data_IF_142735091711
#
_entry.id   IF_142735091711
#
_cell.length_a   1.000
_cell.length_b   1.000
_cell.length_c   1.000
_cell.angle_alpha   90.00
_cell.angle_beta   90.00
_cell.angle_gamma   90.00
#
_symmetry.space_group_name_H-M   'P 1'
#
loop_
_entity.id
_entity.type
_entity.pdbx_description
1 polymer ?
#
# COMPACT_ATOMS: atom_id res chain seq x y z
N UNK A 1 -13.50 21.44 2.66
CA UNK A 1 -12.57 23.14 3.14
C UNK A 1 -13.37 24.21 3.42
N UNK A 2 -13.15 25.11 4.41
CA UNK A 2 -13.23 26.05 4.81
C UNK A 2 -12.40 27.02 4.07
N UNK A 3 -13.26 27.82 3.31
CA UNK A 3 -12.11 29.31 2.99
C UNK A 3 -12.77 30.67 3.53
N UNK A 4 -12.17 31.72 4.42
CA UNK A 4 -12.26 32.71 4.91
C UNK A 4 -12.11 33.82 4.51
N UNK A 5 -12.42 35.01 4.08
CA UNK A 5 -12.11 36.37 3.15
C UNK A 5 -12.58 37.38 3.90
N UNK A 6 -11.20 37.95 4.69
CA UNK A 6 -11.61 39.19 5.29
C UNK A 6 -11.16 40.58 4.08
N UNK A 7 -12.46 41.24 3.51
CA UNK A 7 -11.98 42.43 3.58
C UNK A 7 -11.94 43.83 3.79
N UNK A 8 -10.72 44.23 3.46
CA UNK A 8 -10.59 45.77 4.22
C UNK A 8 -11.00 46.39 2.88
N UNK A 9 -12.32 47.25 3.95
CA UNK A 9 -12.72 48.53 3.36
C UNK A 9 -12.52 49.69 2.59
N UNK A 10 -11.32 50.13 3.13
CA UNK A 10 -10.23 51.26 3.15
C UNK A 10 -9.35 51.16 1.52
N UNK A 11 -9.26 52.53 1.00
CA UNK A 11 -8.98 52.24 -0.54
C UNK A 11 -7.45 51.80 -0.56
N UNK A 12 -7.11 50.63 -1.45
CA UNK A 12 -5.28 50.24 -1.38
C UNK A 12 -4.88 49.04 0.13
N UNK A 13 -6.33 48.46 0.62
CA UNK A 13 -6.10 47.62 2.01
C UNK A 13 -6.41 46.15 1.23
N UNK A 14 -5.33 44.80 1.02
CA UNK A 14 -5.98 44.42 0.23
C UNK A 14 -6.90 42.98 1.16
N UNK A 15 -7.20 42.14 -0.04
CA UNK A 15 -8.03 40.97 0.76
C UNK A 15 -7.16 39.88 1.78
N UNK A 16 -7.47 39.77 2.91
CA UNK A 16 -6.89 38.43 3.60
C UNK A 16 -7.35 37.32 3.30
N UNK A 17 -6.82 35.69 2.65
CA UNK A 17 -7.69 34.71 2.42
C UNK A 17 -7.24 33.66 3.33
N UNK A 18 -8.02 33.30 3.84
CA UNK A 18 -7.51 32.01 4.83
C UNK A 18 -7.83 30.68 4.70
N UNK A 19 -7.38 29.64 4.70
CA UNK A 19 -8.06 28.33 4.20
C UNK A 19 -7.94 27.37 5.29
N UNK A 20 -8.74 26.70 5.93
CA UNK A 20 -8.62 25.77 6.97
C UNK A 20 -8.04 24.51 7.19
N UNK A 21 -7.46 24.29 5.24
CA UNK A 21 -6.42 23.20 5.69
C UNK A 21 -5.36 23.75 3.98
N UNK A 22 -4.67 23.18 3.99
CA UNK A 22 -3.46 22.87 2.59
C UNK A 22 -4.21 22.29 1.76
N UNK A 23 -4.14 22.37 0.22
CA UNK A 23 -4.50 21.44 -0.68
C UNK A 23 -3.15 20.84 -0.27
N UNK A 24 -2.86 19.25 -1.19
CA UNK A 24 -1.63 18.16 -1.53
C UNK A 24 -0.91 18.43 -2.40
N UNK A 25 0.45 18.66 -2.09
CA UNK A 25 1.30 19.15 -3.30
C UNK A 25 1.24 18.66 -4.69
N UNK A 26 0.85 19.51 -5.60
CA UNK A 26 0.56 19.17 -7.00
C UNK A 26 -0.93 18.56 -7.35
N UNK A 27 -2.07 18.58 -6.40
CA UNK A 27 -3.17 18.01 -6.22
C UNK A 27 -4.14 19.42 -5.72
N UNK A 28 -5.66 19.43 -5.98
CA UNK A 28 -6.81 19.83 -5.62
C UNK A 28 -7.11 19.21 -4.43
N UNK A 29 -6.76 18.32 -3.82
CA UNK A 29 -7.07 17.89 -2.80
C UNK A 29 -7.13 18.05 -1.19
N UNK A 30 -7.74 18.93 -0.42
CA UNK A 30 -7.23 19.27 1.14
C UNK A 30 -6.88 18.68 1.74
N UNK A 31 -5.81 18.84 2.10
CA UNK A 31 -4.52 17.60 2.97
C UNK A 31 -5.30 17.19 3.82
N UNK A 32 -6.17 17.66 4.90
CA UNK A 32 -6.90 16.17 6.06
C UNK A 32 -7.56 15.23 5.23
N UNK A 33 -8.40 15.06 4.19
CA UNK A 33 -9.49 14.66 3.01
C UNK A 33 -8.22 13.20 2.55
N UNK A 34 -7.21 13.88 2.61
CA UNK A 34 -5.77 12.42 1.58
C UNK A 34 -5.57 12.05 3.22
N UNK A 35 -4.88 12.53 4.29
CA UNK A 35 -4.10 11.99 5.54
C UNK A 35 -5.25 11.31 5.82
N UNK A 36 -6.37 11.17 6.14
CA UNK A 36 -7.69 10.40 6.34
C UNK A 36 -7.28 8.92 5.85
N UNK A 37 -7.52 9.33 4.40
CA UNK A 37 -7.45 8.56 3.74
C UNK A 37 -6.16 7.00 3.63
N UNK A 38 -4.93 7.98 3.58
CA UNK A 38 -3.67 7.58 4.13
C UNK A 38 -3.66 7.03 5.27
N UNK A 39 -4.08 7.32 6.07
CA UNK A 39 -4.02 6.84 7.95
C UNK A 39 -4.65 5.92 7.63
N UNK A 40 -5.95 5.59 7.19
CA UNK A 40 -7.15 4.33 7.23
C UNK A 40 -6.25 2.81 6.71
N UNK A 41 -5.36 3.29 5.08
CA UNK A 41 -5.15 2.57 4.36
C UNK A 41 -3.62 1.93 5.03
N UNK A 42 -2.63 2.74 5.53
CA UNK A 42 -1.51 2.23 6.39
C UNK A 42 -1.23 1.36 7.51
N UNK A 43 -2.87 1.99 8.05
CA UNK A 43 -3.22 1.64 9.28
C UNK A 43 -4.13 -0.25 9.36
N UNK A 44 -4.57 -0.26 8.32
CA UNK A 44 -5.15 -1.82 7.72
C UNK A 44 -6.67 -1.54 8.42
N UNK A 45 -7.15 -0.45 8.66
CA UNK A 45 -8.59 -0.08 9.07
C UNK A 45 -9.21 -0.45 8.05
N UNK A 46 -10.68 -0.60 8.34
CA UNK A 46 -11.70 -0.42 7.50
C UNK A 46 -12.18 0.52 7.21
N UNK A 47 -12.36 1.15 6.08
CA UNK A 47 -12.51 2.50 5.89
C UNK A 47 -14.16 2.79 5.97
N UNK A 48 -14.83 1.66 6.09
CA UNK A 48 -16.93 1.46 5.96
C UNK A 48 -16.90 1.87 7.77
N UNK A 49 -16.07 1.34 8.54
CA UNK A 49 -16.00 1.51 9.83
C UNK A 49 -15.78 2.41 10.75
N UNK A 50 -14.60 2.88 10.12
CA UNK A 50 -13.85 4.46 10.37
C UNK A 50 -15.18 5.27 9.81
N UNK A 51 -15.29 5.63 8.72
CA UNK A 51 -15.93 6.48 8.29
C UNK A 51 -17.51 6.64 9.05
N UNK A 52 -17.86 5.62 9.77
CA UNK A 52 -19.25 5.02 10.38
C UNK A 52 -18.74 5.61 12.21
N UNK A 53 -17.78 5.36 12.46
CA UNK A 53 -17.23 6.59 13.68
C UNK A 53 -17.17 7.69 13.97
N UNK A 54 -16.61 8.08 13.14
CA UNK A 54 -16.26 9.50 12.24
C UNK A 54 -17.83 10.36 12.72
N UNK A 55 -18.96 9.25 11.57
CA UNK A 55 -20.63 9.76 12.07
C UNK A 55 -21.29 9.81 13.17
N UNK A 56 -20.63 8.61 13.84
CA UNK A 56 -21.07 8.88 15.47
C UNK A 56 -20.40 9.62 16.47
N UNK A 57 -19.45 10.48 15.90
CA UNK A 57 -18.99 11.81 16.83
C UNK A 57 -19.19 12.78 16.07
N UNK A 58 -20.07 12.80 15.34
CA UNK A 58 -21.02 14.09 14.50
C UNK A 58 -19.36 14.79 13.86
N UNK A 59 -18.51 14.24 13.63
CA UNK A 59 -17.78 14.51 12.66
C UNK A 59 -17.89 14.50 11.15
N UNK A 60 -18.13 15.47 10.21
CA UNK A 60 -17.80 15.72 8.85
C UNK A 60 -16.87 14.75 8.27
N UNK A 61 -16.99 13.91 7.25
CA UNK A 61 -15.67 13.23 6.53
C UNK A 61 -16.09 12.89 5.49
N UNK A 62 -14.78 12.33 4.80
CA UNK A 62 -14.81 11.85 3.12
C UNK A 62 -15.99 10.60 2.94
N UNK A 63 -16.80 10.61 1.97
CA UNK A 63 -17.16 9.41 1.30
C UNK A 63 -16.48 8.24 1.27
N UNK A 64 -17.42 7.11 1.58
CA UNK A 64 -16.26 5.83 0.84
C UNK A 64 -15.82 5.74 -0.61
N UNK A 65 -16.42 6.58 -1.10
CA UNK A 65 -16.46 6.33 -2.94
C UNK A 65 -15.22 7.10 -3.16
N UNK A 66 -14.91 8.24 -2.26
CA UNK A 66 -13.40 9.00 -2.07
C UNK A 66 -12.86 8.45 -1.78
N UNK A 67 -12.71 7.90 -0.61
CA UNK A 67 -11.45 6.75 -0.31
C UNK A 67 -11.56 6.20 -1.28
N UNK A 68 -12.30 5.40 -1.77
CA UNK A 68 -11.67 4.33 -3.15
C UNK A 68 -10.94 4.82 -4.19
N UNK A 69 -11.63 6.25 -4.31
CA UNK A 69 -10.58 6.52 -5.07
C UNK A 69 -9.28 7.39 -5.07
N UNK A 70 -8.61 7.68 -3.88
CA UNK A 70 -7.98 8.06 -3.36
C UNK A 70 -6.96 6.60 -3.34
N UNK A 71 -7.54 5.95 -2.83
CA UNK A 71 -6.91 4.49 -2.90
C UNK A 71 -6.16 4.15 -4.57
N UNK A 72 -7.17 4.19 -5.24
CA UNK A 72 -6.95 3.74 -6.56
C UNK A 72 -5.94 4.25 -7.32
N UNK A 73 -6.60 5.75 -7.46
CA UNK A 73 -5.92 6.70 -8.66
C UNK A 73 -4.66 7.41 -7.55
N UNK A 74 -4.11 7.41 -6.19
CA UNK A 74 -2.79 7.71 -5.75
C UNK A 74 -2.18 7.17 -5.03
N UNK A 75 -2.74 6.64 -3.51
CA UNK A 75 -2.20 5.83 -2.66
C UNK A 75 -1.72 4.55 -2.89
N UNK A 76 -2.56 3.32 -3.78
CA UNK A 76 -2.02 2.04 -4.29
C UNK A 76 -0.66 2.80 -5.70
N UNK A 77 -0.98 3.27 -6.61
CA UNK A 77 0.40 3.66 -7.27
C UNK A 77 1.85 4.42 -6.25
N UNK A 78 1.72 5.14 -5.28
CA UNK A 78 2.62 5.56 -4.31
C UNK A 78 3.52 4.22 -3.90
N UNK A 79 2.51 3.53 -3.22
CA UNK A 79 2.72 2.49 -2.11
C UNK A 79 3.41 1.37 -3.39
N UNK A 80 3.06 1.34 -4.41
CA UNK A 80 4.08 0.73 -5.52
C UNK A 80 5.25 0.93 -6.16
N UNK A 81 5.19 2.39 -6.31
CA UNK A 81 6.33 3.58 -6.59
C UNK A 81 7.90 3.55 -5.36
N UNK A 82 7.22 3.43 -4.67
CA UNK A 82 8.05 3.17 -3.70
C UNK A 82 8.55 1.80 -3.00
N UNK A 83 7.90 0.82 -3.10
CA UNK A 83 7.97 -0.85 -3.24
C UNK A 83 9.20 -0.93 -4.42
N UNK A 84 8.68 -0.77 -5.27
CA UNK A 84 10.07 -0.76 -6.52
C UNK A 84 11.08 0.05 -6.71
N UNK A 85 10.72 1.20 -6.02
CA UNK A 85 12.29 2.13 -5.55
C UNK A 85 13.11 1.03 -4.11
N UNK A 86 12.33 1.03 -3.63
CA UNK A 86 12.61 0.14 -2.11
C UNK A 86 13.22 -1.06 -2.69
N UNK A 87 12.75 -1.81 -3.41
CA UNK A 87 13.27 -3.73 -3.94
C UNK A 87 14.82 -2.92 -4.88
N UNK A 88 14.34 -2.41 -5.59
CA UNK A 88 15.82 -2.07 -6.47
C UNK A 88 17.14 -1.56 -5.61
N UNK A 89 17.30 -0.66 -4.28
CA UNK A 89 17.89 0.11 -3.69
C UNK A 89 18.28 -1.41 -2.84
N UNK A 90 17.66 -2.74 -2.46
CA UNK A 90 17.96 -3.66 -1.83
C UNK A 90 18.87 -4.38 -2.75
N UNK A 91 18.07 -4.89 -4.31
CA UNK A 91 19.14 -5.77 -4.91
C UNK A 91 20.65 -5.01 -5.19
N UNK A 92 20.40 -3.61 -5.31
CA UNK A 92 21.79 -3.06 -6.00
C UNK A 92 22.32 -3.50 -5.17
N UNK A 93 22.37 -3.07 -3.81
CA UNK A 93 23.15 -3.55 -2.45
C UNK A 93 23.65 -4.95 -2.35
N UNK A 94 22.94 -5.98 -2.16
CA UNK A 94 23.31 -7.39 -2.19
C UNK A 94 23.73 -7.61 -3.28
N UNK A 95 23.63 -6.90 -4.78
CA UNK A 95 24.81 -7.31 -5.96
C UNK A 95 26.26 -6.57 -5.55
N UNK A 96 26.57 -5.41 -4.81
CA UNK A 96 27.42 -5.13 -4.43
C UNK A 96 28.21 -6.16 -3.42
N UNK A 97 27.39 -6.29 -2.37
CA UNK A 97 28.14 -7.40 -1.04
C UNK A 97 28.17 -9.02 -1.66
N UNK A 98 27.68 -9.20 -2.84
CA UNK A 98 27.93 -10.78 -3.58
C UNK A 98 27.94 -10.89 -4.61
N UNK A 99 29.65 -11.21 -5.36
CA UNK A 99 29.89 -11.44 -6.35
C UNK A 99 28.85 -12.92 -7.04
N UNK A 100 28.85 -13.84 -6.43
CA UNK A 100 27.85 -15.08 -6.85
C UNK A 100 26.54 -15.49 -7.38
N UNK A 101 25.73 -14.00 -7.36
CA UNK A 101 24.57 -14.69 -7.69
C UNK A 101 23.54 -14.35 -6.70
N UNK A 102 22.13 -14.30 -7.46
CA UNK A 102 20.86 -14.14 -5.93
C UNK A 102 20.11 -15.18 -6.56
N UNK A 103 19.66 -15.81 -6.06
CA UNK A 103 18.45 -16.74 -5.83
C UNK A 103 17.28 -16.61 -5.07
N UNK A 104 16.05 -16.52 -6.01
CA UNK A 104 15.02 -15.45 -4.82
C UNK A 104 14.33 -16.80 -4.52
N UNK A 105 13.73 -16.96 -3.42
CA UNK A 105 12.29 -17.89 -2.49
C UNK A 105 11.12 -16.76 -2.45
N UNK A 106 9.66 -17.78 -2.61
CA UNK A 106 8.99 -17.54 -2.40
C UNK A 106 8.47 -17.34 -0.87
N UNK A 107 7.17 -16.51 -0.45
CA UNK A 107 6.74 -16.74 0.80
C UNK A 107 6.27 -18.75 1.38
N UNK A 108 5.91 -19.37 0.40
CA UNK A 108 5.99 -20.51 -0.15
C UNK A 108 4.18 -21.06 0.03
N UNK A 109 3.27 -19.71 -0.21
CA UNK A 109 1.48 -19.74 -0.55
C UNK A 109 1.22 -20.32 -1.66
N UNK A 110 2.46 -20.99 -2.74
CA UNK A 110 2.61 -21.02 -3.92
C UNK A 110 3.55 -21.98 -4.52
N UNK A 111 3.53 -22.70 -3.27
CA UNK A 111 4.35 -24.11 -4.14
C UNK A 111 3.83 -25.56 -3.98
N UNK A 112 3.56 -26.22 -4.81
CA UNK A 112 3.04 -27.66 -5.04
C UNK A 112 4.76 -28.25 -4.90
N UNK A 113 4.89 -28.89 -4.26
CA UNK A 113 6.21 -29.78 -3.88
C UNK A 113 7.43 -29.73 -4.59
N UNK A 114 8.09 -28.80 -4.15
CA UNK A 114 9.75 -28.59 -4.86
C UNK A 114 10.38 -28.62 -3.03
N UNK A 115 11.88 -29.34 -3.73
CA UNK A 115 13.14 -29.84 -2.88
C UNK A 115 13.14 -28.24 -2.01
N UNK A 116 12.19 -27.94 -0.94
CA UNK A 116 12.48 -25.82 -0.26
C UNK A 116 13.95 -25.69 0.27
N UNK A 117 14.82 -24.91 -0.67
CA UNK A 117 16.56 -24.96 -0.30
C UNK A 117 16.73 -24.02 0.66
N UNK A 118 15.86 -22.98 0.18
CA UNK A 118 15.41 -21.15 0.88
C UNK A 118 14.25 -21.00 1.30
N UNK A 119 14.36 -20.57 2.86
CA UNK A 119 13.15 -20.04 3.92
C UNK A 119 13.08 -18.76 3.43
N UNK A 120 12.25 -18.15 3.79
CA UNK A 120 11.60 -16.45 4.43
C UNK A 120 10.97 -16.73 5.44
N UNK A 121 11.34 -15.73 6.23
CA UNK A 121 10.93 -15.98 7.73
C UNK A 121 10.70 -14.36 8.69
N UNK A 122 9.59 -14.43 9.47
CA UNK A 122 9.72 -13.22 10.85
C UNK A 122 11.76 -13.48 11.13
N UNK A 123 11.89 -12.11 11.73
CA UNK A 123 12.99 -11.91 12.36
C UNK A 123 12.28 -11.91 13.78
N UNK A 124 11.76 -13.36 14.57
CA UNK A 124 11.95 -13.72 16.13
C UNK A 124 13.35 -14.36 16.36
N UNK A 125 13.39 -14.29 17.64
CA UNK A 125 14.57 -14.82 18.23
C UNK A 125 14.77 -16.56 18.51
N UNK A 126 13.30 -16.78 18.72
CA UNK A 126 13.49 -18.49 18.71
C UNK A 126 13.30 -18.75 17.29
N UNK A 127 12.61 -18.33 15.70
CA UNK A 127 13.17 -18.60 14.74
C UNK A 127 14.36 -19.11 14.62
N UNK A 128 15.32 -17.49 14.82
CA UNK A 128 16.27 -17.78 14.09
C UNK A 128 17.20 -18.92 14.51
N UNK A 129 17.00 -19.41 16.28
CA UNK A 129 17.38 -20.14 16.92
C UNK A 129 17.37 -21.75 16.52
N UNK A 130 15.68 -21.75 16.22
CA UNK A 130 15.37 -22.63 15.52
C UNK A 130 15.94 -23.35 13.74
N UNK A 131 15.88 -22.26 13.31
CA UNK A 131 16.69 -22.63 11.53
C UNK A 131 18.03 -23.18 12.00
N UNK A 132 19.03 -21.91 12.74
CA UNK A 132 20.21 -22.43 13.07
C UNK A 132 20.62 -23.90 13.59
N UNK A 133 19.50 -24.35 14.46
CA UNK A 133 20.21 -25.62 15.32
C UNK A 133 19.49 -27.23 14.13
N UNK A 134 18.32 -26.66 13.97
CA UNK A 134 17.67 -28.16 12.77
C UNK A 134 17.47 -28.36 11.79
N UNK A 135 17.88 -26.77 10.82
CA UNK A 135 17.86 -26.85 9.79
C UNK A 135 19.01 -25.97 9.00
N UNK A 136 19.96 -27.09 8.97
CA UNK A 136 21.10 -26.51 8.41
C UNK A 136 21.55 -26.43 7.39
N UNK A 137 20.58 -27.42 5.99
CA UNK A 137 21.00 -26.96 4.89
C UNK A 137 19.86 -25.74 4.66
N UNK A 138 19.02 -25.37 4.69
CA UNK A 138 18.15 -24.14 4.76
C UNK A 138 19.05 -22.78 4.60
N UNK A 139 18.79 -22.04 3.39
CA UNK A 139 19.66 -20.69 3.73
C UNK A 139 18.20 -20.04 4.03
N UNK A 140 18.39 -19.52 5.88
CA UNK A 140 17.39 -18.59 5.87
C UNK A 140 17.69 -16.97 5.56
N UNK A 141 16.07 -16.26 5.05
CA UNK A 141 16.36 -14.95 4.77
C UNK A 141 15.29 -14.50 5.40
N UNK A 142 15.44 -13.32 6.01
CA UNK A 142 14.04 -12.53 7.03
C UNK A 142 13.45 -11.56 6.02
N UNK A 143 11.55 -11.73 6.30
CA UNK A 143 10.91 -11.16 5.73
C UNK A 143 11.44 -9.32 5.85
N UNK A 144 12.01 -8.70 5.03
CA UNK A 144 11.72 -7.28 4.86
C UNK A 144 11.19 -6.30 4.87
N UNK A 145 9.73 -7.07 5.14
CA UNK A 145 8.59 -6.24 5.48
C UNK A 145 8.48 -5.73 7.09
N UNK A 146 9.20 -6.06 7.89
CA UNK A 146 9.18 -6.32 9.54
C UNK A 146 10.40 -4.77 9.46
N UNK A 147 11.26 -4.64 8.95
CA UNK A 147 12.28 -3.63 8.46
C UNK A 147 12.23 -2.70 8.85
N UNK A 148 11.18 -2.13 8.38
CA UNK A 148 10.61 -0.41 8.37
C UNK A 148 9.33 -0.53 8.97
N UNK A 149 9.56 -0.10 10.63
CA UNK A 149 8.77 0.38 11.48
C UNK A 149 8.09 1.99 11.66
N UNK A 150 9.31 2.71 10.02
CA UNK A 150 9.49 4.14 9.91
C UNK A 150 8.84 4.31 8.41
N UNK A 151 7.96 2.79 7.45
CA UNK A 151 7.78 2.81 6.29
C UNK A 151 6.68 4.14 5.59
N UNK A 152 5.75 4.52 7.16
CA UNK A 152 4.62 5.26 6.68
C UNK A 152 5.65 6.51 6.28
N UNK A 153 6.61 7.20 6.85
CA UNK A 153 7.08 8.46 6.59
C UNK A 153 7.84 8.12 5.23
N UNK A 154 8.58 7.11 5.02
CA UNK A 154 9.15 7.03 3.23
C UNK A 154 8.37 6.75 2.29
N UNK A 155 7.03 6.53 2.66
CA UNK A 155 5.72 5.99 1.43
C UNK A 155 5.05 7.71 1.30
N UNK A 156 4.91 8.16 2.52
CA UNK A 156 4.53 10.06 2.38
C UNK A 156 5.43 10.82 1.55
N UNK A 157 6.54 10.81 2.05
CA UNK A 157 7.59 11.52 1.47
C UNK A 157 7.98 10.89 -0.42
N UNK A 158 7.42 9.54 -0.83
CA UNK A 158 7.79 8.94 -1.83
C UNK A 158 5.91 9.83 -2.50
N UNK A 159 5.63 10.11 -2.28
CA UNK A 159 3.94 11.20 -2.49
C UNK A 159 4.34 12.42 -2.69
N UNK A 160 5.17 13.31 -1.85
CA UNK A 160 5.63 14.19 -2.12
C UNK A 160 6.64 14.81 -2.80
N UNK A 161 7.25 13.62 -2.85
CA UNK A 161 8.92 13.70 -4.19
C UNK A 161 7.72 13.10 -5.86
N UNK A 162 6.99 12.87 -5.92
CA UNK A 162 6.19 12.53 -6.99
C UNK A 162 5.40 13.31 -7.56
N UNK A 163 5.02 13.38 -8.80
CA UNK A 163 4.13 14.19 -9.76
C UNK A 163 2.67 13.69 -10.12
N UNK A 164 1.73 14.28 -10.18
CA UNK A 164 0.00 13.75 -11.11
C UNK A 164 0.93 13.01 -12.01
N UNK A 165 1.53 13.05 -12.98
CA UNK A 165 1.65 11.94 -14.51
C UNK A 165 2.26 10.57 -13.92
N UNK A 166 3.01 10.73 -12.49
CA UNK A 166 3.79 9.65 -12.29
C UNK A 166 2.68 8.85 -11.49
N UNK A 167 1.64 9.19 -11.08
CA UNK A 167 0.71 8.43 -10.37
C UNK A 167 -0.17 7.58 -11.20
N UNK A 168 -0.09 8.69 -12.14
CA UNK A 168 -1.92 7.90 -13.49
C UNK A 168 -0.84 6.98 -14.02
N UNK A 169 0.59 7.11 -14.27
CA UNK A 169 1.54 5.94 -15.39
C UNK A 169 1.09 4.65 -14.59
N UNK A 170 1.72 5.07 -12.96
CA UNK A 170 1.52 3.86 -11.88
C UNK A 170 0.46 3.15 -11.67
N UNK A 171 -0.46 3.95 -11.62
CA UNK A 171 -1.70 3.54 -11.62
C UNK A 171 -2.25 2.57 -12.47
N UNK A 172 -1.73 3.05 -13.94
CA UNK A 172 -2.09 2.12 -15.26
C UNK A 172 -1.59 1.22 -15.00
N UNK A 173 -0.42 1.23 -14.81
CA UNK A 173 0.69 -0.33 -14.81
C UNK A 173 -0.01 -1.35 -13.55
N UNK A 174 -0.37 -0.48 -12.41
CA UNK A 174 -0.88 -1.55 -11.74
C UNK A 174 -2.06 -2.11 -12.49
N UNK A 175 -3.13 -1.14 -12.80
CA UNK A 175 -4.22 -2.30 -13.21
C UNK A 175 -3.81 -2.91 -14.54
N UNK A 176 -3.03 -3.07 -15.12
CA UNK A 176 -2.71 -4.10 -16.30
C UNK A 176 -1.99 -5.41 -15.41
N UNK A 177 -1.48 -5.11 -14.31
CA UNK A 177 -0.80 -6.43 -13.64
C UNK A 177 -1.80 -7.08 -12.64
N UNK A 178 -2.55 -6.00 -12.12
CA UNK A 178 -4.06 -6.48 -10.94
C UNK A 178 -4.83 -7.66 -11.80
N UNK A 179 -4.77 -8.96 -11.91
CA UNK A 179 -5.78 -10.19 -12.29
C UNK A 179 -7.29 -9.52 -12.16
N UNK A 180 -8.25 -9.87 -12.78
CA UNK A 180 -9.39 -9.83 -12.54
C UNK A 180 -9.84 -10.46 -11.11
N UNK A 181 -11.12 -9.84 -10.44
CA UNK A 181 -10.62 -10.35 -9.33
C UNK A 181 -11.01 -11.83 -8.93
N UNK A 182 -10.85 -12.48 -8.97
CA UNK A 182 -11.17 -14.14 -9.15
C UNK A 182 -13.26 -14.17 -8.72
N UNK A 183 -13.34 -14.76 -9.68
CA UNK A 183 -14.86 -15.30 -9.86
C UNK A 183 -15.35 -14.91 -8.33
N UNK A 184 -16.05 -13.94 -7.91
CA UNK A 184 -16.99 -13.68 -6.30
C UNK A 184 -17.28 -14.90 -6.00
N UNK A 185 -17.02 -14.85 -4.97
CA UNK A 185 -17.86 -15.87 -4.25
C UNK A 185 -19.20 -16.63 -4.11
N UNK A 186 -19.83 -15.87 -5.01
CA UNK A 186 -20.91 -15.74 -5.69
C UNK A 186 -21.45 -16.27 -7.02
N UNK A 187 -20.56 -16.28 -7.71
CA UNK A 187 -20.64 -17.32 -9.13
C UNK A 187 -20.19 -18.56 -8.74
N UNK A 188 -20.99 -19.04 -8.14
CA UNK A 188 -20.91 -20.38 -8.01
C UNK A 188 -20.65 -21.16 -9.27
N UNK A 189 -19.75 -22.05 -9.38
CA UNK A 189 -19.93 -22.91 -10.50
C UNK A 189 -20.84 -23.78 -11.41
N UNK A 190 -21.15 -24.02 -12.08
CA UNK A 190 -22.36 -24.54 -12.64
C UNK A 190 -22.69 -25.76 -12.14
N UNK A 191 -23.59 -26.25 -11.35
CA UNK A 191 -24.37 -27.51 -11.21
C UNK A 191 -24.03 -28.94 -11.85
N UNK A 192 -23.51 -28.40 -13.08
CA UNK A 192 -23.57 -30.14 -13.83
C UNK A 192 -21.86 -29.91 -13.79
N UNK A 193 -21.34 -29.23 -13.94
CA UNK A 193 -19.55 -29.23 -13.51
C UNK A 193 -19.30 -29.77 -12.45
N UNK A 194 -19.96 -29.17 -11.40
CA UNK A 194 -19.87 -29.90 -10.03
C UNK A 194 -20.38 -30.98 -9.84
N UNK A 195 -21.56 -31.72 -10.28
CA UNK A 195 -21.38 -32.80 -10.93
C UNK A 195 -20.31 -33.99 -11.68
N UNK A 196 -20.12 -33.06 -12.54
CA UNK A 196 -18.64 -33.77 -12.79
C UNK A 196 -17.39 -34.13 -12.57
N UNK A 197 -17.20 -33.34 -11.49
CA UNK A 197 -16.13 -33.93 -10.87
C UNK A 197 -16.12 -34.54 -9.75
N UNK A 198 -17.60 -35.05 -9.48
CA UNK A 198 -18.12 -35.76 -8.31
C UNK A 198 -17.51 -37.16 -8.70
N UNK A 199 -17.93 -37.70 -10.05
CA UNK A 199 -17.80 -39.08 -10.53
C UNK A 199 -16.74 -39.59 -11.03
N UNK A 200 -15.38 -38.52 -11.01
CA UNK A 200 -14.08 -38.60 -11.18
C UNK A 200 -13.04 -38.97 -9.79
#
# INVERSE_FOLDING_TARGET
MAKVVTMCPNQGCGSNVWDSQPSMVGTKIPAGNFLLSFAILVAGGSPSKTLRIFEHMGLSCIALSTYFRHQSEILFPVICMHWKKYQKQIVTDIKKENEKGIIGAGDGRHDKELNMTIFISDRHTSIKKHMREQLLKVVHYFDLWHLTKNYVDDIFETFVQSTEDDHECASKALAEITPSPMDTMLEKQPKDEAIAKRDQ
#
